data_IF_176095887214
#
_entry.id   IF_176095887214
#
_cell.length_a   1.000
_cell.length_b   1.000
_cell.length_c   1.000
_cell.angle_alpha   90.00
_cell.angle_beta   90.00
_cell.angle_gamma   90.00
#
_symmetry.space_group_name_H-M   'P 1'
#
loop_
_entity.id
_entity.type
_entity.pdbx_description
1 polymer ?
#
# COMPACT_ATOMS: atom_id res chain seq x y z
N UNK A 1 -9.47 16.55 13.05
CA UNK A 1 -9.69 15.03 12.90
C UNK A 1 -8.36 14.08 13.24
N UNK A 2 -8.60 13.39 13.81
CA UNK A 2 -7.30 12.37 14.03
C UNK A 2 -6.25 11.97 12.78
N UNK A 3 -5.28 12.56 12.75
CA UNK A 3 -4.17 11.54 12.05
C UNK A 3 -4.02 10.34 12.66
N UNK A 4 -3.66 9.26 11.44
CA UNK A 4 -2.79 7.81 12.29
C UNK A 4 -1.70 7.82 11.05
N UNK A 5 -0.95 7.06 11.70
CA UNK A 5 0.38 6.23 9.92
C UNK A 5 0.01 5.05 10.63
N UNK A 6 0.21 4.04 10.13
CA UNK A 6 0.14 2.25 9.46
C UNK A 6 1.16 2.22 8.61
N UNK A 7 1.58 0.88 9.46
CA UNK A 7 2.80 0.69 8.64
C UNK A 7 2.17 -1.33 8.15
N UNK A 8 2.26 -1.34 6.74
CA UNK A 8 2.06 -3.15 6.58
C UNK A 8 3.37 -3.69 5.85
N UNK A 9 3.25 -4.82 5.85
CA UNK A 9 4.22 -5.60 5.13
C UNK A 9 3.44 -6.93 4.44
N UNK A 10 3.62 -6.51 2.99
CA UNK A 10 3.05 -7.42 1.74
C UNK A 10 3.88 -7.94 0.64
N UNK A 11 3.47 -9.23 0.99
CA UNK A 11 4.10 -11.02 0.35
C UNK A 11 3.49 -11.33 -0.43
N UNK A 12 4.24 -11.84 -1.59
CA UNK A 12 3.79 -13.01 -2.79
C UNK A 12 4.25 -12.25 -4.08
N UNK A 13 3.52 -11.95 -5.00
CA UNK A 13 4.15 -11.45 -6.24
C UNK A 13 3.58 -10.22 -6.59
N UNK A 14 4.31 -9.08 -5.71
CA UNK A 14 4.19 -7.88 -5.76
C UNK A 14 5.33 -7.11 -6.18
N UNK A 15 6.31 -7.50 -6.75
CA UNK A 15 8.28 -6.56 -7.17
C UNK A 15 7.40 -6.79 -8.21
N UNK A 16 7.81 -6.04 -9.46
CA UNK A 16 7.85 -5.78 -11.02
C UNK A 16 6.32 -6.05 -11.46
N UNK A 17 5.36 -6.16 -10.56
CA UNK A 17 3.89 -5.95 -11.42
C UNK A 17 3.66 -4.54 -11.05
N UNK A 18 3.52 -3.50 -10.43
CA UNK A 18 3.13 -2.15 -11.10
C UNK A 18 2.54 -1.95 -9.53
N UNK A 19 2.88 -2.93 -8.25
CA UNK A 19 2.04 -2.71 -6.89
C UNK A 19 2.36 -1.09 -6.77
N UNK A 20 3.55 -0.89 -6.13
CA UNK A 20 4.10 0.32 -5.15
C UNK A 20 3.40 1.34 -6.28
N UNK A 21 3.45 1.78 -7.73
CA UNK A 21 3.10 2.82 -8.45
C UNK A 21 1.70 2.23 -8.29
N UNK A 22 0.59 1.79 -8.07
CA UNK A 22 -0.74 1.63 -8.12
C UNK A 22 -1.21 1.91 -6.62
N UNK A 23 -0.85 1.49 -5.32
CA UNK A 23 -0.54 1.58 -4.04
C UNK A 23 -0.72 3.46 -3.73
N UNK A 24 0.37 3.90 -4.21
CA UNK A 24 0.86 5.56 -4.50
C UNK A 24 0.34 6.43 -4.93
N UNK A 25 -0.54 6.08 -6.00
CA UNK A 25 -1.50 6.66 -6.77
C UNK A 25 -2.90 6.96 -6.09
N UNK A 26 -3.33 5.58 -5.54
CA UNK A 26 -4.35 5.51 -4.68
C UNK A 26 -4.39 6.22 -3.10
N UNK A 27 -3.19 6.07 -2.66
CA UNK A 27 -3.28 7.11 -1.56
C UNK A 27 -3.11 8.42 -1.40
N UNK A 28 -2.67 9.07 -3.02
CA UNK A 28 -2.34 10.44 -3.28
C UNK A 28 -4.03 11.00 -3.42
N UNK A 29 -4.87 10.25 -4.57
CA UNK A 29 -5.81 10.25 -4.66
C UNK A 29 -6.88 10.90 -3.78
N UNK A 30 -6.64 9.90 -2.46
CA UNK A 30 -7.17 9.92 -0.67
C UNK A 30 -6.44 11.40 0.39
N UNK A 31 -5.48 11.76 -0.29
CA UNK A 31 -4.88 12.45 0.46
C UNK A 31 -4.19 12.03 1.59
N UNK A 32 -3.72 10.49 1.44
CA UNK A 32 -2.59 10.07 2.51
C UNK A 32 -1.18 10.01 1.95
N UNK A 33 -0.14 10.04 2.78
CA UNK A 33 1.34 10.31 3.08
C UNK A 33 1.69 8.97 3.09
N UNK A 34 3.46 8.88 2.88
CA UNK A 34 3.96 7.84 3.21
C UNK A 34 4.78 7.55 2.05
N UNK A 35 5.26 6.04 2.22
CA UNK A 35 5.77 5.04 1.17
C UNK A 35 5.33 3.83 0.97
N UNK A 36 5.49 3.31 -0.63
CA UNK A 36 5.74 2.04 -0.57
C UNK A 36 7.44 1.81 -1.31
N UNK A 37 8.00 0.37 -0.74
CA UNK A 37 9.62 0.38 -0.36
C UNK A 37 9.63 -1.49 -0.88
N UNK A 38 10.13 -1.33 -2.01
CA UNK A 38 10.77 -2.95 -2.07
C UNK A 38 11.54 -3.60 -0.71
N UNK A 39 11.19 -4.73 -0.13
CA UNK A 39 12.11 -5.47 0.42
C UNK A 39 13.20 -6.31 -0.55
N UNK A 40 14.27 -6.97 0.30
CA UNK A 40 15.09 -7.69 -0.47
C UNK A 40 14.79 -9.21 -0.22
N UNK A 41 13.85 -9.30 0.43
CA UNK A 41 13.02 -10.43 0.37
C UNK A 41 12.03 -11.17 -0.63
N UNK A 42 12.25 -10.09 -1.61
CA UNK A 42 10.63 -10.06 -2.35
C UNK A 42 9.60 -9.62 -1.92
N UNK A 43 9.50 -8.92 -0.74
CA UNK A 43 8.06 -8.19 0.00
C UNK A 43 7.73 -6.37 -0.55
N UNK A 44 7.08 -6.10 -0.02
CA UNK A 44 6.96 -4.35 -0.42
C UNK A 44 6.60 -4.56 1.02
N UNK A 45 7.18 -3.17 2.05
CA UNK A 45 7.00 -2.11 3.08
C UNK A 45 5.81 -1.09 2.40
N UNK A 46 4.82 -0.99 3.36
CA UNK A 46 3.99 0.29 3.03
C UNK A 46 4.01 1.45 4.27
N UNK A 47 4.47 2.96 4.20
CA UNK A 47 4.19 3.18 5.47
C UNK A 47 2.53 4.08 4.75
N UNK A 48 1.10 4.59 5.81
CA UNK A 48 0.60 5.22 5.08
C UNK A 48 0.07 6.03 6.37
N UNK A 49 -0.26 7.31 5.94
CA UNK A 49 -0.41 8.47 7.07
C UNK A 49 -1.37 9.74 6.42
N UNK A 50 -1.96 9.64 7.56
CA UNK A 50 -3.28 10.56 7.48
C UNK A 50 -4.90 10.44 7.97
N UNK A 51 -5.89 10.89 7.21
CA UNK A 51 -6.79 10.59 8.30
C UNK A 51 -7.32 9.03 8.27
N UNK A 52 -7.72 8.92 9.40
CA UNK A 52 -7.96 7.04 9.79
C UNK A 52 -8.91 6.59 8.81
N UNK A 53 -10.00 7.19 8.45
CA UNK A 53 -10.67 6.10 7.12
C UNK A 53 -9.97 6.36 5.65
N UNK A 54 -9.22 7.22 5.85
CA UNK A 54 -8.76 7.20 4.21
C UNK A 54 -7.29 6.34 4.32
N UNK A 55 -6.60 6.16 5.29
CA UNK A 55 -5.66 5.08 5.69
C UNK A 55 -6.18 3.68 5.66
N UNK A 56 -7.23 3.97 6.51
CA UNK A 56 -8.12 2.22 6.36
C UNK A 56 -8.29 2.28 4.53
N UNK A 57 -8.89 3.07 4.33
CA UNK A 57 -9.06 2.70 2.82
C UNK A 57 -8.28 2.51 1.56
N UNK A 58 -7.02 3.12 1.86
CA UNK A 58 -5.66 2.30 1.26
C UNK A 58 -5.07 1.44 1.88
N UNK A 59 -5.35 0.60 2.59
CA UNK A 59 -4.43 -0.58 3.45
C UNK A 59 -5.40 -1.46 2.58
N UNK A 60 -7.09 -1.39 2.86
CA UNK A 60 -7.84 -2.21 2.08
C UNK A 60 -7.73 -2.72 0.50
N UNK A 61 -7.12 -1.38 -0.17
CA UNK A 61 -6.95 -1.38 -1.04
C UNK A 61 -5.74 -2.13 -1.61
N UNK A 62 -5.08 -1.95 -0.69
CA UNK A 62 -3.14 -2.49 -1.02
C UNK A 62 -3.63 -4.18 -0.61
N UNK A 63 -3.95 -4.27 0.48
CA UNK A 63 -4.64 -5.92 0.28
C UNK A 63 -5.40 -6.81 -0.81
N UNK A 64 -6.42 -5.97 -1.37
CA UNK A 64 -7.02 -6.53 -2.82
C UNK A 64 -6.39 -6.55 -4.25
N UNK A 65 -4.93 -5.93 -4.21
CA UNK A 65 -4.35 -5.92 -4.98
C UNK A 65 -3.33 -6.68 -5.00
N UNK A 66 -2.46 -7.28 -4.01
CA UNK A 66 -1.47 -8.05 -3.51
C UNK A 66 -1.91 -9.24 -3.87
N UNK A 67 -3.50 -9.67 -3.40
CA UNK A 67 -4.28 -10.91 -3.85
C UNK A 67 -4.54 -11.19 -5.31
N UNK A 68 -4.92 -9.59 -5.96
CA UNK A 68 -5.03 -9.76 -7.74
C UNK A 68 -3.93 -9.76 -8.05
N UNK A 69 -2.80 -9.82 -8.20
CA UNK A 69 -1.20 -9.66 -8.81
C UNK A 69 -0.52 -11.05 -8.33
N UNK A 70 -1.41 -12.22 -7.57
CA UNK A 70 -0.99 -13.63 -7.71
C UNK A 70 -1.07 -14.40 -9.21
N UNK A 71 -2.58 -13.36 -10.23
CA UNK A 71 -2.65 -14.25 -11.40
C UNK A 71 -1.76 -13.69 -12.56
N UNK A 72 -0.37 -14.53 -12.77
CA UNK A 72 0.33 -14.41 -13.29
C UNK A 72 1.47 -15.47 -14.09
#
# INVERSE_FOLDING_TARGET
MASICTMAWVYGSVQGVGFRYSTQREALQLGVTGYARNLDDGGVEVLACGEAEQVEKTHRLAESRGAAQRAG
#
